data_IF_155943467362
#
_entry.id   IF_155943467362
#
_cell.length_a   1.000
_cell.length_b   1.000
_cell.length_c   1.000
_cell.angle_alpha   90.00
_cell.angle_beta   90.00
_cell.angle_gamma   90.00
#
_symmetry.space_group_name_H-M   'P 1'
#
loop_
_entity.id
_entity.type
_entity.pdbx_description
1 polymer ?
#
# COMPACT_ATOMS: atom_id res chain seq x y z
N UNK A 1 -5.48 -7.92 -22.05
CA UNK A 1 -5.78 -8.01 -20.74
C UNK A 1 -6.37 -7.18 -20.04
N UNK A 2 -6.33 -5.71 -20.53
CA UNK A 2 -6.75 -4.63 -19.90
C UNK A 2 -8.29 -4.50 -20.50
N UNK A 3 -8.38 -4.60 -21.99
CA UNK A 3 -9.74 -4.12 -22.46
C UNK A 3 -11.04 -5.73 -22.36
N UNK A 4 -10.52 -6.51 -21.39
CA UNK A 4 -11.23 -7.92 -21.44
C UNK A 4 -12.26 -7.73 -20.26
N UNK A 5 -13.64 -8.45 -20.17
CA UNK A 5 -14.41 -8.40 -19.20
C UNK A 5 -14.02 -8.91 -17.66
N UNK A 6 -14.29 -8.57 -17.01
CA UNK A 6 -13.79 -8.50 -15.58
C UNK A 6 -13.40 -10.26 -15.33
N UNK A 7 -14.64 -11.18 -15.41
CA UNK A 7 -14.67 -13.11 -15.86
C UNK A 7 -13.88 -13.01 -16.47
N UNK A 8 -13.29 -12.76 -17.84
CA UNK A 8 -12.67 -12.77 -18.47
C UNK A 8 -11.25 -13.02 -18.13
N UNK A 9 -10.81 -11.57 -17.50
CA UNK A 9 -9.99 -10.76 -17.39
C UNK A 9 -9.17 -12.07 -15.84
N UNK A 10 -9.79 -12.63 -15.10
CA UNK A 10 -9.67 -13.29 -13.98
C UNK A 10 -9.21 -14.40 -14.39
N UNK A 11 -9.63 -15.37 -15.19
CA UNK A 11 -9.48 -16.43 -15.82
C UNK A 11 -7.49 -16.10 -16.86
N UNK A 12 -7.40 -15.19 -17.56
CA UNK A 12 -6.50 -14.63 -18.23
C UNK A 12 -5.53 -14.70 -16.51
N UNK A 13 -5.76 -14.10 -16.05
CA UNK A 13 -4.85 -13.92 -14.69
C UNK A 13 -4.31 -15.15 -14.13
N UNK A 14 -5.55 -16.23 -14.36
CA UNK A 14 -5.14 -18.05 -13.42
C UNK A 14 -4.12 -18.15 -14.26
N UNK A 15 -4.97 -18.26 -15.65
CA UNK A 15 -3.62 -18.96 -16.80
C UNK A 15 -2.14 -18.76 -16.74
N UNK A 16 -2.02 -17.13 -16.40
CA UNK A 16 -0.56 -16.96 -16.38
C UNK A 16 -0.17 -16.96 -15.00
N UNK A 17 -0.95 -17.24 -13.88
CA UNK A 17 -0.26 -17.94 -12.93
C UNK A 17 0.14 -19.46 -12.99
N UNK A 18 -0.40 -19.95 -13.56
CA UNK A 18 -0.59 -21.73 -13.64
C UNK A 18 1.12 -21.63 -14.66
N UNK A 19 1.01 -20.70 -15.55
CA UNK A 19 2.01 -20.54 -16.52
C UNK A 19 3.37 -20.59 -15.73
N UNK A 20 3.47 -19.25 -14.77
CA UNK A 20 4.67 -18.72 -13.92
C UNK A 20 5.01 -19.65 -13.11
N UNK A 21 3.93 -20.25 -12.99
CA UNK A 21 4.50 -21.42 -11.57
C UNK A 21 5.34 -22.46 -12.05
N UNK A 22 4.74 -22.93 -13.56
CA UNK A 22 5.33 -23.75 -13.97
C UNK A 22 6.74 -23.86 -14.76
N UNK A 23 6.55 -22.65 -15.50
CA UNK A 23 7.33 -22.38 -16.48
C UNK A 23 8.45 -21.80 -16.60
N UNK A 24 7.78 -20.29 -15.70
CA UNK A 24 8.84 -19.04 -15.45
C UNK A 24 9.74 -19.69 -14.33
N UNK A 25 10.93 -18.92 -14.53
CA UNK A 25 11.87 -18.40 -15.45
C UNK A 25 12.02 -19.52 -16.64
N UNK A 26 12.78 -20.59 -16.06
CA UNK A 26 13.31 -21.31 -17.26
C UNK A 26 13.38 -21.43 -18.88
N UNK A 27 11.51 -22.01 -18.97
CA UNK A 27 10.91 -22.07 -19.93
C UNK A 27 10.06 -20.59 -20.61
N UNK A 28 10.34 -19.75 -20.37
CA UNK A 28 9.92 -17.94 -20.69
C UNK A 28 10.28 -16.88 -19.69
N UNK A 29 11.96 -17.03 -20.41
CA UNK A 29 12.65 -15.77 -19.75
C UNK A 29 11.99 -14.73 -20.25
N UNK A 30 11.63 -14.01 -21.45
CA UNK A 30 10.91 -12.96 -21.85
C UNK A 30 10.21 -12.61 -21.52
N UNK A 31 9.23 -13.21 -20.35
CA UNK A 31 8.24 -12.95 -20.15
C UNK A 31 7.97 -11.47 -19.59
N UNK A 32 9.37 -11.17 -18.28
CA UNK A 32 9.59 -10.05 -17.79
C UNK A 32 10.03 -8.85 -18.63
N UNK A 33 10.72 -8.90 -19.38
CA UNK A 33 11.18 -8.28 -20.23
C UNK A 33 9.37 -7.63 -21.43
N UNK A 34 8.98 -8.72 -22.00
CA UNK A 34 7.61 -8.42 -22.49
C UNK A 34 6.57 -7.33 -21.85
N UNK A 35 6.51 -7.69 -20.37
CA UNK A 35 5.98 -7.04 -19.42
C UNK A 35 6.09 -5.73 -19.48
N UNK A 36 7.63 -5.18 -19.06
CA UNK A 36 8.10 -3.55 -19.12
C UNK A 36 7.92 -3.49 -20.46
N UNK A 37 7.78 -3.68 -21.65
CA UNK A 37 7.68 -3.45 -23.01
C UNK A 37 6.40 -2.63 -22.67
N UNK A 38 5.13 -3.19 -22.21
CA UNK A 38 3.87 -2.78 -22.18
C UNK A 38 3.50 -1.61 -21.40
N UNK A 39 4.48 -1.70 -19.88
CA UNK A 39 4.53 -0.96 -19.08
C UNK A 39 4.93 0.53 -19.45
N UNK A 40 6.04 0.50 -20.19
CA UNK A 40 6.93 1.76 -20.53
C UNK A 40 6.19 2.35 -22.60
N UNK A 41 5.35 1.23 -22.75
CA UNK A 41 5.08 1.79 -23.98
C UNK A 41 4.39 3.03 -24.60
N UNK A 42 4.30 3.79 -23.37
CA UNK A 42 2.54 5.36 -23.60
C UNK A 42 1.44 4.95 -23.65
N UNK A 43 1.13 3.73 -23.73
CA UNK A 43 -0.34 3.48 -24.37
C UNK A 43 -1.21 2.60 -23.09
N UNK A 44 -1.97 3.73 -22.45
CA UNK A 44 -2.69 3.63 -21.34
C UNK A 44 -3.65 1.80 -21.02
N UNK A 45 -3.92 1.68 -22.59
CA UNK A 45 -4.76 -0.29 -22.15
C UNK A 45 -3.18 -1.10 -21.87
N UNK A 46 -2.42 -0.60 -22.30
CA UNK A 46 -0.79 -2.08 -22.16
C UNK A 46 -0.10 -1.65 -21.43
N UNK A 47 -0.19 -0.54 -20.78
CA UNK A 47 0.41 0.16 -18.95
C UNK A 47 -1.16 -0.65 -18.40
N UNK A 48 -2.17 -0.79 -18.23
CA UNK A 48 -2.85 -1.55 -17.57
C UNK A 48 -2.80 -2.48 -17.50
N UNK A 49 -3.11 -3.11 -18.63
CA UNK A 49 -2.57 -5.08 -18.77
C UNK A 49 -0.74 -5.61 -18.46
N UNK A 50 0.21 -4.16 -18.94
CA UNK A 50 1.38 -4.70 -18.06
C UNK A 50 1.67 -4.75 -16.59
N UNK A 51 0.88 -3.78 -16.01
CA UNK A 51 0.61 -3.80 -14.44
C UNK A 51 -0.12 -4.82 -13.86
N UNK A 52 -0.99 -5.35 -14.57
CA UNK A 52 -2.09 -6.46 -14.18
C UNK A 52 -0.94 -7.77 -14.26
N UNK A 53 -0.14 -8.10 -15.44
CA UNK A 53 0.27 -9.26 -15.74
C UNK A 53 1.68 -9.06 -14.66
N UNK A 54 2.48 -8.20 -14.29
CA UNK A 54 3.64 -7.90 -13.22
C UNK A 54 2.88 -8.08 -12.12
N UNK A 55 1.67 -7.85 -11.79
CA UNK A 55 1.21 -8.24 -10.46
C UNK A 55 0.84 -9.82 -10.07
N UNK A 56 0.13 -10.09 -11.27
CA UNK A 56 -0.11 -11.48 -10.95
C UNK A 56 1.38 -12.75 -11.05
N UNK A 57 2.03 -11.79 -11.82
CA UNK A 57 3.75 -13.01 -11.41
C UNK A 57 4.07 -12.66 -10.20
N UNK A 58 4.63 -11.27 -9.90
CA UNK A 58 4.78 -11.32 -8.22
C UNK A 58 4.27 -11.83 -7.38
N UNK A 59 2.97 -12.10 -7.32
CA UNK A 59 2.06 -13.02 -6.29
C UNK A 59 2.30 -14.53 -6.49
N UNK A 60 2.60 -15.18 -7.54
CA UNK A 60 2.77 -16.65 -7.37
C UNK A 60 4.26 -16.68 -6.18
N UNK A 61 4.89 -15.66 -6.16
CA UNK A 61 6.01 -15.91 -5.36
C UNK A 61 6.01 -15.14 -4.22
N UNK A 62 4.68 -14.55 -3.88
CA UNK A 62 4.59 -14.12 -2.48
C UNK A 62 4.79 -14.87 -1.49
N UNK A 63 4.72 -15.41 -0.99
CA UNK A 63 4.64 -16.65 0.21
C UNK A 63 6.00 -17.64 -0.07
N UNK A 64 6.33 -17.80 -0.83
CA UNK A 64 7.15 -19.03 -0.95
C UNK A 64 8.58 -18.40 -0.41
N UNK A 65 9.18 -19.83 0.42
CA UNK A 65 10.24 -19.50 1.19
C UNK A 65 11.28 -18.52 0.68
N UNK A 66 11.54 -17.76 1.67
CA UNK A 66 13.23 -17.19 1.14
C UNK A 66 14.82 -17.74 1.35
N UNK A 67 14.55 -19.10 2.11
CA UNK A 67 15.38 -20.15 2.51
C UNK A 67 15.82 -20.76 1.49
N UNK A 68 16.97 -21.35 1.32
CA UNK A 68 17.81 -22.38 0.40
C UNK A 68 17.12 -23.41 0.48
N UNK A 69 16.83 -24.17 -0.22
CA UNK A 69 15.98 -25.63 -0.12
C UNK A 69 17.11 -26.86 -0.24
N UNK A 70 16.63 -27.76 0.14
CA UNK A 70 17.61 -29.16 0.47
C UNK A 70 18.58 -29.64 -1.00
N UNK A 71 17.89 -29.09 -2.07
CA UNK A 71 18.01 -28.99 -3.62
C UNK A 71 18.56 -27.55 -3.86
N UNK A 72 19.16 -27.08 -3.16
CA UNK A 72 20.12 -25.70 -3.70
C UNK A 72 19.33 -24.72 -4.30
N UNK A 73 18.06 -24.80 -4.47
CA UNK A 73 17.11 -24.02 -4.83
C UNK A 73 16.31 -22.77 -3.31
N UNK A 74 16.28 -21.56 -4.43
CA UNK A 74 15.69 -20.40 -3.50
C UNK A 74 14.89 -20.13 -3.93
N UNK A 75 13.51 -20.59 -3.65
CA UNK A 75 11.75 -20.52 -3.93
C UNK A 75 11.71 -19.28 -4.88
N UNK A 76 12.27 -17.90 -3.77
CA UNK A 76 11.96 -16.81 -4.00
C UNK A 76 13.36 -15.91 -4.80
N UNK A 77 14.24 -16.74 -5.35
CA UNK A 77 14.97 -15.94 -6.44
C UNK A 77 14.17 -15.07 -7.74
N UNK A 78 13.47 -15.84 -7.98
CA UNK A 78 13.03 -15.57 -9.35
C UNK A 78 12.13 -14.15 -9.29
N UNK A 79 11.43 -13.71 -8.16
CA UNK A 79 10.93 -12.71 -7.40
C UNK A 79 12.19 -11.67 -7.16
N UNK A 80 13.31 -11.58 -6.38
CA UNK A 80 14.28 -10.65 -6.32
C UNK A 80 14.69 -10.34 -7.88
N UNK A 81 15.14 -11.14 -8.65
CA UNK A 81 15.26 -11.04 -10.17
C UNK A 81 14.58 -10.30 -10.73
N UNK A 82 12.77 -10.15 -10.70
CA UNK A 82 12.17 -9.33 -11.24
C UNK A 82 11.93 -8.09 -10.21
N UNK A 83 12.14 -7.61 -8.79
CA UNK A 83 12.32 -6.40 -8.52
C UNK A 83 13.56 -5.73 -8.75
N UNK A 84 14.46 -6.45 -8.97
CA UNK A 84 15.74 -5.85 -9.36
C UNK A 84 15.75 -5.12 -10.80
N UNK A 85 15.06 -5.68 -11.39
CA UNK A 85 14.57 -5.14 -13.14
C UNK A 85 13.42 -4.11 -13.05
N UNK A 86 12.46 -4.68 -12.23
CA UNK A 86 11.27 -3.76 -12.67
C UNK A 86 11.13 -2.49 -11.73
N UNK A 87 11.73 -2.43 -10.02
CA UNK A 87 11.20 -1.72 -9.49
C UNK A 87 11.81 -0.32 -9.85
N UNK A 88 13.21 0.01 -10.31
CA UNK A 88 13.89 1.06 -11.11
C UNK A 88 12.26 1.93 -11.67
N UNK A 89 12.12 1.33 -12.97
CA UNK A 89 11.21 1.87 -13.82
C UNK A 89 9.15 1.83 -12.83
N UNK A 90 8.96 1.37 -12.14
CA UNK A 90 7.85 1.23 -11.17
C UNK A 90 7.70 2.51 -10.15
N UNK A 91 8.75 2.99 -10.03
CA UNK A 91 9.33 4.43 -9.12
C UNK A 91 9.13 5.34 -9.97
N UNK A 92 9.66 5.48 -11.39
CA UNK A 92 9.50 6.16 -12.48
C UNK A 92 8.20 6.94 -12.51
N UNK A 93 7.30 5.55 -12.74
CA UNK A 93 5.82 5.74 -13.11
C UNK A 93 5.24 5.99 -11.80
N UNK A 94 5.30 5.66 -10.81
CA UNK A 94 4.78 6.42 -9.91
C UNK A 94 4.58 7.83 -9.65
N UNK A 95 6.01 8.50 -9.89
CA UNK A 95 6.55 10.01 -10.36
C UNK A 95 5.34 10.45 -11.22
N UNK A 96 4.98 9.92 -12.48
CA UNK A 96 4.34 10.38 -13.19
C UNK A 96 3.57 10.14 -13.11
N UNK A 97 2.25 9.05 -12.70
CA UNK A 97 1.35 9.07 -12.09
C UNK A 97 0.69 9.82 -10.97
N UNK A 98 1.60 10.32 -9.94
CA UNK A 98 1.36 11.48 -9.41
C UNK A 98 1.06 13.05 -9.54
N UNK A 99 1.76 13.11 -10.41
CA UNK A 99 1.52 14.09 -11.45
C UNK A 99 0.62 14.30 -12.44
N UNK A 100 0.00 13.05 -12.81
CA UNK A 100 -0.95 12.88 -13.62
C UNK A 100 -2.90 13.05 -12.76
N UNK A 101 -2.68 12.74 -11.71
CA UNK A 101 -3.47 12.70 -10.22
C UNK A 101 -3.78 14.12 -10.40
N UNK A 102 -2.36 15.10 -9.79
CA UNK A 102 -2.32 16.20 -9.71
C UNK A 102 -2.99 17.47 -10.63
N UNK A 103 -2.94 16.85 -12.43
CA UNK A 103 -3.09 17.12 -13.46
C UNK A 103 -4.69 17.53 -13.21
N UNK A 104 -4.94 16.19 -13.31
CA UNK A 104 -6.89 15.66 -13.68
C UNK A 104 -7.31 16.23 -12.45
N UNK A 105 -6.79 16.45 -11.09
CA UNK A 105 -7.73 16.94 -9.86
C UNK A 105 -7.95 18.57 -10.36
N UNK A 106 -6.84 19.16 -10.87
CA UNK A 106 -6.40 21.10 -11.34
C UNK A 106 -7.47 20.96 -12.85
N UNK A 107 -7.93 20.20 -13.40
CA UNK A 107 -8.76 20.08 -14.48
C UNK A 107 -10.35 19.55 -13.82
N UNK A 108 -10.39 19.04 -13.12
CA UNK A 108 -11.57 18.60 -12.01
C UNK A 108 -12.03 17.37 -13.58
N UNK A 109 -11.21 16.41 -13.22
CA UNK A 109 -11.48 15.47 -14.29
C UNK A 109 -11.55 14.26 -13.31
N UNK A 110 -12.35 14.39 -12.79
CA UNK A 110 -12.32 12.80 -11.89
C UNK A 110 -11.83 11.25 -12.86
N UNK A 111 -12.94 11.26 -14.03
CA UNK A 111 -12.28 10.30 -14.56
C UNK A 111 -10.76 9.88 -14.97
N UNK A 112 -10.36 10.87 -15.10
CA UNK A 112 -8.72 10.75 -15.68
C UNK A 112 -8.00 10.73 -13.90
N UNK A 113 -8.56 11.12 -13.02
CA UNK A 113 -7.58 10.94 -11.82
C UNK A 113 -7.68 9.59 -11.18
N UNK A 114 -8.93 9.20 -11.16
CA UNK A 114 -9.17 7.91 -10.88
C UNK A 114 -8.12 6.83 -11.47
N UNK A 115 -7.97 7.02 -12.84
CA UNK A 115 -7.28 5.81 -13.63
C UNK A 115 -5.98 5.94 -12.99
N UNK A 116 -5.39 7.40 -13.13
CA UNK A 116 -4.59 6.85 -12.10
C UNK A 116 -3.91 6.79 -11.00
N UNK A 117 -5.07 6.90 -10.23
CA UNK A 117 -5.12 6.27 -8.92
C UNK A 117 -5.11 5.16 -8.45
N UNK A 118 -6.00 4.34 -9.61
CA UNK A 118 -6.10 2.65 -10.13
C UNK A 118 -4.74 2.31 -10.33
N UNK A 119 -3.89 2.88 -10.84
CA UNK A 119 -2.66 2.19 -11.49
C UNK A 119 -1.72 2.80 -10.32
N UNK A 120 -1.24 3.52 -9.60
CA UNK A 120 -0.83 3.96 -8.16
C UNK A 120 -1.44 2.54 -7.59
N UNK A 121 -2.41 2.38 -7.11
CA UNK A 121 -2.76 1.32 -6.41
C UNK A 121 -2.42 -0.25 -6.75
N UNK A 122 -2.07 -0.30 -8.22
CA UNK A 122 -1.60 -2.19 -8.63
C UNK A 122 -0.05 -1.56 -8.26
N UNK A 123 0.15 -0.79 -8.68
CA UNK A 123 2.00 -0.20 -8.48
C UNK A 123 2.36 -0.29 -6.31
N UNK A 124 1.21 -0.03 -6.20
CA UNK A 124 1.62 -0.41 -4.09
C UNK A 124 1.28 -2.33 -4.27
N UNK A 125 0.19 -2.40 -4.72
CA UNK A 125 0.21 -4.25 -4.73
C UNK A 125 1.12 -4.98 -4.86
N UNK A 126 1.88 -4.20 -6.35
CA UNK A 126 2.96 -5.31 -6.77
C UNK A 126 4.23 -5.18 -5.34
N UNK A 127 4.46 -3.68 -4.89
CA UNK A 127 5.09 -3.53 -3.97
C UNK A 127 4.80 -4.70 -2.87
N UNK A 128 3.45 -4.71 -2.15
CA UNK A 128 3.01 -5.22 -1.23
C UNK A 128 3.39 -6.94 -1.60
N UNK A 129 2.90 -7.52 -2.90
CA UNK A 129 2.90 -8.91 -2.55
C UNK A 129 4.85 -8.91 -2.80
N UNK A 130 5.59 -8.49 -3.14
CA UNK A 130 7.10 -8.25 -3.33
C UNK A 130 8.02 -8.91 -1.91
N UNK A 131 6.92 -7.53 -1.17
CA UNK A 131 7.74 -7.30 0.67
C UNK A 131 7.36 -7.74 1.60
N UNK A 132 5.77 -8.04 1.54
CA UNK A 132 5.28 -8.31 2.96
C UNK A 132 5.58 -9.30 3.39
N UNK A 133 6.46 -10.78 3.42
CA UNK A 133 6.62 -11.77 3.67
C UNK A 133 8.18 -11.96 3.96
N UNK A 134 8.92 -11.28 3.18
CA UNK A 134 10.74 -11.35 3.15
C UNK A 134 10.70 -10.34 2.29
N UNK A 135 12.01 -8.83 2.84
CA UNK A 135 11.90 -7.54 2.27
C UNK A 135 12.71 -8.22 0.65
N UNK A 136 12.49 -7.40 -0.37
CA UNK A 136 13.64 -8.42 -1.37
C UNK A 136 15.36 -7.64 -1.50
N UNK A 137 16.01 -7.91 -1.67
CA UNK A 137 17.97 -7.86 -1.60
C UNK A 137 18.14 -6.20 -1.51
N UNK A 138 17.32 -5.94 -3.03
CA UNK A 138 17.03 -4.71 -3.63
C UNK A 138 17.20 -3.43 -2.19
N UNK A 139 16.16 -3.73 -1.38
CA UNK A 139 16.00 -2.76 -0.43
C UNK A 139 16.87 -2.77 0.94
N UNK A 140 17.49 -3.98 0.84
CA UNK A 140 18.53 -3.98 1.82
C UNK A 140 20.13 -3.28 1.35
N UNK A 141 20.44 -3.49 -0.21
CA UNK A 141 21.51 -3.07 -0.43
C UNK A 141 21.29 -1.85 -1.09
N UNK A 142 20.10 -1.50 -1.92
CA UNK A 142 20.44 -0.13 -2.42
C UNK A 142 19.33 0.98 -1.03
N UNK A 143 20.17 1.81 -0.65
CA UNK A 143 19.65 2.38 0.35
C UNK A 143 19.02 3.88 0.08
N UNK A 144 18.99 4.18 -1.20
CA UNK A 144 18.35 5.24 -1.42
C UNK A 144 17.38 5.00 -2.17
N UNK A 145 17.04 3.70 -2.94
CA UNK A 145 16.24 3.27 -3.49
C UNK A 145 15.12 3.06 -2.68
N UNK A 146 15.20 2.23 -1.43
CA UNK A 146 14.39 2.56 -0.38
C UNK A 146 13.33 3.34 0.26
N UNK A 147 14.48 4.62 0.38
CA UNK A 147 14.02 5.99 0.38
C UNK A 147 12.96 6.36 -0.06
N UNK A 148 13.51 6.49 -1.38
CA UNK A 148 12.16 7.35 -3.02
C UNK A 148 11.22 6.33 -2.98
N UNK A 149 11.36 4.60 -2.39
CA UNK A 149 9.82 4.20 -2.23
C UNK A 149 8.95 5.41 -1.03
N UNK A 150 9.43 4.62 -0.12
CA UNK A 150 9.18 5.83 1.35
C UNK A 150 8.26 6.87 1.25
N UNK A 151 9.22 7.85 0.39
CA UNK A 151 8.88 9.23 -0.26
C UNK A 151 7.80 8.84 -0.67
N UNK A 152 7.63 8.78 -2.06
CA UNK A 152 6.33 8.11 -2.67
C UNK A 152 5.03 7.29 -2.56
N UNK A 153 5.55 6.67 -1.45
CA UNK A 153 4.30 6.09 -0.79
C UNK A 153 3.89 7.16 0.42
N UNK A 154 4.43 8.07 1.24
CA UNK A 154 3.95 9.14 2.20
C UNK A 154 3.40 10.53 1.38
N UNK A 155 4.21 10.88 0.35
CA UNK A 155 3.09 11.78 -1.08
C UNK A 155 1.44 10.91 -1.35
N UNK A 156 1.58 9.95 -2.12
CA UNK A 156 0.13 9.33 -2.15
C UNK A 156 -0.44 9.47 -0.99
N UNK A 157 0.13 9.11 0.07
CA UNK A 157 -0.87 9.23 1.54
C UNK A 157 -1.20 10.43 1.42
N UNK A 158 -0.21 10.97 1.99
CA UNK A 158 -0.93 12.94 1.55
C UNK A 158 -1.29 13.59 1.02
N UNK A 159 -1.86 12.89 0.28
CA UNK A 159 -2.30 13.33 -1.03
C UNK A 159 -4.08 13.36 -0.95
N UNK A 160 -4.63 14.85 -0.79
CA UNK A 160 -5.91 14.81 -0.42
C UNK A 160 -7.19 14.32 -1.13
N UNK A 161 -8.20 13.70 -0.68
CA UNK A 161 -9.34 13.40 -1.10
C UNK A 161 -9.92 14.39 -1.62
N UNK A 162 -10.25 14.85 -2.95
CA UNK A 162 -11.59 16.03 -2.88
C UNK A 162 -13.08 15.91 -2.65
N UNK A 163 -13.47 16.90 -1.82
CA UNK A 163 -14.20 16.75 -0.42
C UNK A 163 -15.70 16.73 -1.77
N UNK A 164 -15.73 17.11 -3.07
CA UNK A 164 -16.70 16.45 -3.73
C UNK A 164 -17.20 15.46 -3.93
N UNK A 165 -16.13 14.73 -4.25
CA UNK A 165 -15.64 13.11 -4.78
C UNK A 165 -16.65 12.08 -3.95
N UNK A 166 -16.58 12.22 -2.50
CA UNK A 166 -17.27 11.81 -0.85
C UNK A 166 -18.46 12.27 -0.37
N UNK A 167 -19.14 13.38 -1.47
CA UNK A 167 -20.32 14.01 -0.85
C UNK A 167 -21.08 13.26 -1.27
N UNK A 168 -22.35 13.30 0.23
CA UNK A 168 -22.97 12.15 -0.21
C UNK A 168 -23.30 10.92 -0.10
N UNK A 169 -21.99 10.48 -0.03
CA UNK A 169 -21.50 8.83 0.22
C UNK A 169 -21.66 8.20 1.40
N UNK A 170 -22.38 6.91 0.96
CA UNK A 170 -22.35 6.31 2.73
C UNK A 170 -20.55 6.00 3.05
N UNK A 171 -20.80 5.59 4.09
CA UNK A 171 -19.41 5.01 4.78
C UNK A 171 -18.84 3.77 3.71
N UNK A 172 -19.47 2.75 3.20
CA UNK A 172 -19.39 1.91 2.73
C UNK A 172 -19.23 2.28 1.53
N UNK A 173 -19.90 2.87 1.08
CA UNK A 173 -19.59 3.50 -0.79
C UNK A 173 -17.88 4.64 -0.68
N UNK A 174 -17.61 5.23 0.27
CA UNK A 174 -16.66 5.69 0.55
C UNK A 174 -15.25 4.65 0.51
N UNK A 175 -15.42 3.65 1.07
CA UNK A 175 -14.24 2.46 1.10
C UNK A 175 -14.57 2.13 -0.90
N UNK A 176 -14.95 2.38 -1.48
CA UNK A 176 -14.90 2.14 -2.90
C UNK A 176 -14.17 3.03 -3.68
N UNK A 177 -14.33 4.42 -3.29
CA UNK A 177 -13.70 4.89 -4.10
C UNK A 177 -11.98 4.92 -4.02
N UNK A 178 -11.30 5.02 -5.55
CA UNK A 178 -10.00 4.95 -5.89
C UNK A 178 -8.52 5.73 -4.98
N UNK A 179 -9.40 6.79 -4.07
CA UNK A 179 -8.34 7.01 -3.09
C UNK A 179 -8.19 6.28 -1.88
N UNK A 180 -9.51 6.36 -1.31
CA UNK A 180 -9.51 5.49 -0.28
C UNK A 180 -8.87 3.70 -0.03
N UNK A 181 -9.00 3.25 -1.62
CA UNK A 181 -8.68 2.14 -1.79
C UNK A 181 -6.92 1.83 -1.97
N UNK A 182 -6.20 3.13 -2.72
CA UNK A 182 -4.59 3.40 -2.60
C UNK A 182 -4.41 3.72 -1.03
N UNK A 183 -4.98 4.47 -0.17
CA UNK A 183 -4.69 4.91 1.09
C UNK A 183 -4.32 3.90 1.39
N UNK A 184 -5.74 2.80 1.70
CA UNK A 184 -5.73 1.68 2.41
C UNK A 184 -4.32 0.50 1.74
N UNK A 185 -3.90 0.23 0.92
CA UNK A 185 -2.92 -0.43 0.82
C UNK A 185 -1.22 0.18 1.11
N UNK A 186 -1.60 1.59 1.39
CA UNK A 186 -0.17 1.82 1.69
C UNK A 186 -0.27 2.49 3.05
N UNK A 187 -1.59 2.38 4.00
CA UNK A 187 -1.70 1.74 5.43
C UNK A 187 -1.09 0.38 5.73
N UNK A 188 -1.77 -0.46 4.58
CA UNK A 188 -0.89 -2.00 4.94
C UNK A 188 0.35 -2.09 4.75
N UNK A 189 0.95 -1.37 3.89
CA UNK A 189 2.31 -1.38 3.38
C UNK A 189 3.21 -0.60 4.57
N UNK A 190 2.65 0.92 5.03
CA UNK A 190 3.45 1.28 6.39
C UNK A 190 3.27 0.63 7.76
N UNK A 191 2.25 0.10 7.61
CA UNK A 191 2.04 -0.99 9.06
C UNK A 191 2.71 -2.56 9.62
N UNK A 192 3.24 -2.88 8.00
CA UNK A 192 3.87 -4.32 8.13
C UNK A 192 5.03 -3.47 8.08
N UNK A 193 6.02 -2.76 7.55
CA UNK A 193 7.01 -2.46 7.57
C UNK A 193 7.65 -2.15 9.13
N UNK A 194 6.75 -1.14 9.98
CA UNK A 194 6.70 -1.07 10.79
C UNK A 194 6.55 -1.86 12.25
N UNK A 195 5.97 -3.19 11.79
CA UNK A 195 5.41 -3.96 12.54
C UNK A 195 6.77 -4.81 12.54
N UNK A 196 7.71 -4.94 11.30
CA UNK A 196 8.72 -5.98 10.98
C UNK A 196 10.21 -5.02 11.36
N UNK A 197 10.20 -3.62 11.36
CA UNK A 197 11.30 -3.06 11.24
C UNK A 197 11.16 -1.68 12.16
N UNK A 198 10.18 -1.38 12.56
CA UNK A 198 10.25 -1.01 13.87
C UNK A 198 10.43 -0.80 15.18
N UNK A 199 11.27 -2.01 15.63
CA UNK A 199 12.20 -2.81 16.55
C UNK A 199 13.55 -3.84 15.98
N UNK A 200 14.38 -3.18 16.08
CA UNK A 200 15.85 -3.55 15.44
C UNK A 200 15.95 -4.50 16.29
N UNK A 201 15.41 -4.59 17.49
CA UNK A 201 16.05 -5.59 18.52
C UNK A 201 15.13 -6.97 18.11
N UNK A 202 14.20 -6.88 17.63
CA UNK A 202 12.94 -7.87 17.18
C UNK A 202 12.92 -8.58 15.91
N UNK A 203 13.77 -8.10 15.06
CA UNK A 203 13.72 -8.64 13.86
C UNK A 203 13.51 -9.50 13.69
N UNK A 204 12.98 -10.80 12.95
CA UNK A 204 13.07 -12.26 12.85
C UNK A 204 13.95 -12.62 11.67
N UNK A 205 14.98 -11.70 11.12
CA UNK A 205 16.07 -12.22 10.68
C UNK A 205 17.47 -11.82 11.42
N UNK A 206 18.34 -12.20 11.94
CA UNK A 206 19.16 -11.96 12.73
C UNK A 206 20.34 -11.46 11.97
N UNK A 207 20.32 -11.49 10.93
CA UNK A 207 21.41 -11.00 9.75
C UNK A 207 21.90 -9.59 10.03
N UNK A 208 23.16 -9.26 9.94
CA UNK A 208 23.66 -7.90 10.38
C UNK A 208 23.11 -7.22 9.01
N UNK A 209 22.69 -7.20 8.65
CA UNK A 209 22.33 -6.35 7.24
C UNK A 209 20.49 -5.90 7.59
N UNK A 210 20.06 -7.25 7.84
CA UNK A 210 18.52 -6.84 8.24
C UNK A 210 18.58 -6.06 9.36
N UNK A 211 19.51 -5.97 10.76
CA UNK A 211 19.19 -5.11 11.96
C UNK A 211 19.71 -3.89 11.59
N UNK A 212 20.75 -3.72 10.62
CA UNK A 212 21.10 -2.35 9.83
C UNK A 212 20.27 -1.63 9.11
N UNK A 213 19.38 -2.67 8.26
CA UNK A 213 18.01 -1.81 7.82
C UNK A 213 17.07 -1.25 8.58
N UNK A 214 16.94 -2.63 9.81
CA UNK A 214 15.93 -1.82 11.04
C UNK A 214 16.18 -0.83 11.84
N UNK A 215 17.07 -0.96 11.75
CA UNK A 215 17.88 0.16 12.56
C UNK A 215 17.93 1.71 11.95
N UNK A 216 17.88 1.65 10.70
CA UNK A 216 17.43 2.82 9.35
C UNK A 216 16.36 3.06 9.46
N UNK A 217 15.47 2.22 9.12
CA UNK A 217 14.11 2.30 9.41
C UNK A 217 13.62 3.07 10.44
N UNK A 218 13.73 2.36 12.03
CA UNK A 218 13.07 3.45 13.13
C UNK A 218 13.82 4.94 13.18
N UNK A 219 14.94 5.38 12.33
CA UNK A 219 15.89 6.45 12.99
C UNK A 219 15.22 6.99 12.12
N UNK A 220 15.11 7.10 10.26
CA UNK A 220 15.12 7.36 9.23
C UNK A 220 13.56 7.81 8.32
N UNK A 221 12.53 6.48 8.52
CA UNK A 221 11.65 6.39 8.38
C UNK A 221 10.19 6.72 9.32
N UNK A 222 10.69 6.05 10.49
CA UNK A 222 9.32 5.86 11.14
C UNK A 222 8.48 7.22 11.90
N UNK A 223 9.44 8.11 12.44
CA UNK A 223 9.19 9.49 12.06
C UNK A 223 8.44 10.12 11.55
N UNK A 224 8.43 10.67 9.95
CA UNK A 224 7.95 10.99 8.99
C UNK A 224 6.37 10.25 8.55
N UNK A 225 6.80 8.79 8.86
CA UNK A 225 5.22 8.47 8.58
C UNK A 225 4.48 8.34 9.66
N UNK A 226 5.08 8.59 10.47
CA UNK A 226 4.09 8.84 12.29
C UNK A 226 3.46 9.81 12.37
N UNK A 227 4.46 11.01 11.90
CA UNK A 227 3.49 12.24 11.58
C UNK A 227 2.52 12.41 9.75
N UNK A 228 2.79 11.35 9.26
CA UNK A 228 1.57 11.76 8.06
C UNK A 228 0.43 10.77 8.92
N UNK A 229 0.49 9.74 9.46
CA UNK A 229 -0.56 9.07 10.25
C UNK A 229 -1.35 9.58 10.74
N UNK A 230 -0.53 10.90 11.78
CA UNK A 230 -1.55 11.57 12.43
C UNK A 230 -1.91 12.72 11.59
N UNK A 231 -1.48 13.19 10.64
CA UNK A 231 -2.12 14.38 9.95
C UNK A 231 -3.24 14.02 9.12
N UNK A 232 -3.16 12.90 8.43
CA UNK A 232 -4.29 12.07 7.80
C UNK A 232 -5.83 11.83 8.49
N UNK A 233 -5.35 11.68 9.88
CA UNK A 233 -6.49 11.08 11.15
C UNK A 233 -6.52 12.50 11.51
N UNK A 234 -5.70 13.69 11.49
CA UNK A 234 -6.73 14.95 11.80
C UNK A 234 -7.28 15.76 10.60
N UNK A 235 -7.41 15.10 9.02
CA UNK A 235 -8.39 15.70 7.98
C UNK A 235 -9.56 15.87 8.28
N UNK A 236 -10.27 15.60 9.60
CA UNK A 236 -11.71 15.59 9.46
C UNK A 236 -11.75 16.96 10.14
N UNK A 237 -10.73 17.41 10.79
CA UNK A 237 -11.01 18.54 11.99
C UNK A 237 -10.61 19.43 10.69
N UNK A 238 -9.17 19.33 10.41
CA UNK A 238 -8.05 20.37 9.54
C UNK A 238 -8.72 20.50 8.41
N UNK A 239 -9.04 19.97 7.48
CA UNK A 239 -9.17 19.71 5.99
C UNK A 239 -10.94 19.82 5.85
N UNK A 240 -11.83 19.41 6.94
CA UNK A 240 -13.45 19.34 6.61
C UNK A 240 -13.00 17.86 5.09
N UNK A 241 -12.22 16.85 5.32
CA UNK A 241 -12.82 15.80 4.63
C UNK A 241 -12.84 14.64 4.93
N UNK A 242 -13.77 14.17 4.85
CA UNK A 242 -14.48 12.85 5.53
C UNK A 242 -13.34 11.48 5.34
N UNK A 243 -13.07 11.38 6.48
CA UNK A 243 -12.49 9.71 6.06
C UNK A 243 -12.79 8.83 6.41
N UNK A 244 -12.18 7.75 5.24
CA UNK A 244 -12.27 6.54 5.18
C UNK A 244 -12.57 5.44 6.54
N UNK A 245 -13.29 4.73 6.72
CA UNK A 245 -13.67 4.03 8.65
C UNK A 245 -12.32 3.24 8.47
N UNK A 246 -11.95 2.48 7.30
CA UNK A 246 -11.29 1.37 7.17
C UNK A 246 -9.71 2.04 6.86
N UNK A 247 -9.33 3.32 6.17
CA UNK A 247 -7.90 3.69 6.56
C UNK A 247 -7.96 4.33 7.94
N UNK A 248 -8.85 4.85 8.93
CA UNK A 248 -8.79 5.59 10.12
C UNK A 248 -7.83 4.41 10.67
N UNK A 249 -8.62 3.21 10.56
CA UNK A 249 -8.32 1.90 11.64
C UNK A 249 -7.11 1.76 11.25
N UNK A 250 -6.34 1.34 10.03
CA UNK A 250 -5.00 1.74 9.61
C UNK A 250 -4.44 2.05 10.13
N UNK A 251 -4.13 3.68 10.45
CA UNK A 251 -3.56 4.24 10.81
C UNK A 251 -3.53 4.57 12.25
N UNK A 252 -4.53 4.39 12.95
CA UNK A 252 -4.55 3.58 14.56
C UNK A 252 -3.98 2.80 15.02
N UNK A 253 -4.19 1.72 13.91
CA UNK A 253 -3.18 0.71 14.39
C UNK A 253 -1.68 0.76 14.01
N UNK A 254 -1.11 1.76 13.29
CA UNK A 254 0.12 1.80 13.06
C UNK A 254 0.61 3.19 14.35
N UNK A 255 -0.47 3.88 14.68
CA UNK A 255 -0.16 4.92 15.63
C UNK A 255 0.13 4.21 17.21
N UNK A 256 -0.55 3.45 17.70
CA UNK A 256 -0.75 2.06 18.29
C UNK A 256 1.00 1.21 18.61
N UNK A 257 0.82 0.99 17.59
CA UNK A 257 2.49 0.60 17.52
C UNK A 257 3.50 1.56 17.87
N UNK A 258 3.51 2.79 17.20
CA UNK A 258 4.32 3.82 16.93
C UNK A 258 4.62 4.23 18.57
N UNK A 259 3.37 4.43 19.56
CA UNK A 259 3.98 4.68 20.79
C UNK A 259 5.00 4.17 21.40
N UNK A 260 5.55 3.05 20.92
CA UNK A 260 6.22 2.39 21.83
C UNK A 260 7.98 2.99 21.88
N UNK A 261 8.57 2.85 20.50
CA UNK A 261 9.58 3.46 20.38
C UNK A 261 9.61 4.91 20.68
N UNK A 262 10.78 5.46 21.64
CA UNK A 262 11.01 6.82 22.00
C UNK A 262 10.87 7.44 20.60
N UNK A 263 11.61 7.46 19.46
CA UNK A 263 11.67 8.36 18.36
C UNK A 263 10.25 8.85 17.63
N UNK A 264 8.85 7.62 17.66
CA UNK A 264 8.30 7.73 17.25
C UNK A 264 6.98 8.66 17.99
N UNK A 265 7.20 8.59 19.63
CA UNK A 265 6.60 8.61 20.25
C UNK A 265 7.19 10.24 20.91
N UNK A 266 7.61 11.17 20.61
CA UNK A 266 8.49 12.30 20.33
C UNK A 266 7.61 13.30 19.06
N UNK A 267 7.39 12.38 18.30
CA UNK A 267 6.21 13.13 17.17
C UNK A 267 4.94 13.24 18.04
N UNK A 268 4.58 11.58 18.45
CA UNK A 268 3.15 11.83 18.96
C UNK A 268 2.93 13.03 20.48
N UNK A 269 4.12 12.91 21.53
CA UNK A 269 3.78 13.67 22.75
C UNK A 269 3.26 15.41 22.60
N UNK A 270 3.25 16.02 21.46
CA UNK A 270 2.83 17.26 21.19
C UNK A 270 1.62 16.98 20.99
N UNK A 271 0.98 15.81 20.12
CA UNK A 271 -0.21 16.08 19.64
C UNK A 271 -1.02 15.33 20.29
N UNK A 272 -0.73 14.65 21.20
CA UNK A 272 -1.52 13.64 22.70
C UNK A 272 -2.92 14.70 22.80
N UNK A 273 -3.07 15.62 23.05
CA UNK A 273 -4.12 16.31 23.84
C UNK A 273 -5.22 16.56 22.65
N UNK A 274 -4.51 16.80 21.36
CA UNK A 274 -5.66 17.23 19.95
C UNK A 274 -5.57 15.85 19.23
N UNK A 275 -5.00 14.64 19.12
CA UNK A 275 -5.10 12.94 19.02
C UNK A 275 -6.27 12.93 19.77
N UNK A 276 -6.85 12.81 21.28
CA UNK A 276 -7.39 11.80 22.25
C UNK A 276 -8.76 12.72 21.47
N UNK A 277 -8.55 13.93 21.75
CA UNK A 277 -9.89 15.31 21.96
C UNK A 277 -10.66 14.89 20.50
N UNK A 278 -9.56 15.41 19.56
CA UNK A 278 -10.38 15.37 18.36
C UNK A 278 -10.43 14.18 17.59
N UNK A 279 -9.35 13.29 17.25
CA UNK A 279 -9.33 11.82 16.86
C UNK A 279 -9.61 10.94 17.19
N UNK A 280 -9.21 10.62 18.59
CA UNK A 280 -9.72 9.41 18.76
C UNK A 280 -10.89 9.41 19.81
N UNK A 281 -11.43 9.97 20.90
CA UNK A 281 -12.67 10.73 21.04
C UNK A 281 -13.75 10.42 20.40
N UNK A 282 -14.05 10.86 18.99
CA UNK A 282 -15.06 10.80 18.22
C UNK A 282 -15.81 9.10 17.32
N UNK A 283 -14.46 8.48 18.08
CA UNK A 283 -14.35 7.57 17.44
C UNK A 283 -15.08 6.31 18.96
N UNK A 284 -15.05 6.76 19.93
CA UNK A 284 -14.98 6.52 20.54
C UNK A 284 -16.55 6.65 21.50
N UNK A 285 -17.23 7.74 20.90
CA UNK A 285 -18.89 8.16 21.22
C UNK A 285 -19.52 7.47 19.85
N UNK A 286 -20.48 7.56 20.79
CA UNK A 286 -21.85 5.88 20.44
C UNK A 286 -21.96 7.15 18.81
N UNK A 287 -22.66 6.97 17.94
CA UNK A 287 -23.29 7.53 16.46
C UNK A 287 -24.58 7.85 16.83
N UNK A 288 -25.09 8.41 15.89
CA UNK A 288 -26.93 8.33 15.40
C UNK A 288 -26.75 7.52 14.87
N UNK A 289 -26.49 6.72 14.14
CA UNK A 289 -26.24 5.12 13.79
C UNK A 289 -26.26 4.68 14.18
N UNK A 290 -25.16 4.12 15.08
CA UNK A 290 -25.50 3.22 16.04
C UNK A 290 -26.47 3.08 17.27
N UNK A 291 -27.15 4.48 17.45
CA UNK A 291 -28.62 4.78 18.03
C UNK A 291 -29.56 3.70 17.43
N UNK A 292 -29.59 4.20 16.20
CA UNK A 292 -30.53 3.99 15.32
C UNK A 292 -30.34 2.32 14.73
N UNK A 293 -29.18 1.67 14.64
CA UNK A 293 -29.50 0.43 15.02
C UNK A 293 -29.58 -0.26 16.01
N UNK A 294 -29.57 0.54 16.76
CA UNK A 294 -29.56 -0.33 18.45
C UNK A 294 -31.39 0.07 18.27
N UNK A 295 -32.26 0.56 17.84
CA UNK A 295 -33.47 0.95 17.98
C UNK A 295 -34.38 0.04 17.25
N UNK A 296 -33.43 0.15 15.61
CA UNK A 296 -34.18 -0.71 14.98
C UNK A 296 -33.78 -2.27 14.86
N UNK A 297 -32.65 -3.00 14.76
CA UNK A 297 -32.13 -3.81 15.35
C UNK A 297 -31.37 -4.39 16.82
N UNK A 298 -31.94 -4.87 17.44
CA UNK A 298 -30.52 -4.73 18.50
C UNK A 298 -29.67 -6.01 18.89
N UNK A 299 -30.33 -6.83 17.68
CA UNK A 299 -29.56 -7.99 17.66
C UNK A 299 -28.51 -7.82 16.90
N UNK A 300 -28.69 -7.34 15.39
CA UNK A 300 -27.35 -6.75 14.64
C UNK A 300 -26.58 -5.60 15.48
N UNK A 301 -27.01 -5.09 15.87
CA UNK A 301 -26.08 -3.84 17.05
C UNK A 301 -24.93 -4.69 17.80
N UNK A 302 -26.09 -5.84 18.33
CA UNK A 302 -24.70 -6.33 18.85
C UNK A 302 -23.84 -7.26 18.84
N UNK A 303 -24.16 -7.80 17.22
CA UNK A 303 -23.60 -8.66 16.46
C UNK A 303 -22.42 -8.19 15.50
N UNK A 304 -22.34 -6.60 15.42
CA UNK A 304 -21.47 -5.61 14.86
C UNK A 304 -20.48 -5.09 16.12
N UNK A 305 -20.94 -4.85 16.71
CA UNK A 305 -20.04 -4.50 18.37
C UNK A 305 -18.81 -5.59 18.30
#
# INVERSE_FOLDING_TARGET
MAMCEPRTRAQLAEALKSIVASDFPASYPDLISSIMQQITSGDGSRLDAGLIALRNVVKVYEFKSAEVGSDGIQPRAPLYAIVSVCFPTLLELMSHLQAEVDRAQQAKDDAAASVALVRERLVCKILWSSAQFRLPPLFLDDENHFSMWVEKLLIAWRHPVPAHVGAGLSADELLSLPDWKLKKWIGHIMHRFFQRYGDPKRVEDESQKMTQFATRFLNTFAAPITSAMLEVLAWPHTRNIRLSPRVANLALNYVEAAITPAITYAVLQPEIGSFLSHILFPYLCVSDADVQLWDEDPVEYVNKS
#
